data_IF_912570534576
#
_entry.id   IF_912570534576
#
_cell.length_a   1.000
_cell.length_b   1.000
_cell.length_c   1.000
_cell.angle_alpha   90.00
_cell.angle_beta   90.00
_cell.angle_gamma   90.00
#
_symmetry.space_group_name_H-M   'P 1'
#
loop_
_entity.id
_entity.type
_entity.pdbx_description
1 polymer ?
#
# COMPACT_ATOMS: atom_id res chain seq x y z
N UNK A 1 -7.65 24.44 14.24
CA UNK A 1 -6.33 24.92 14.89
C UNK A 1 -5.37 24.38 12.80
N UNK A 2 -4.93 25.32 12.77
CA UNK A 2 -4.01 25.17 11.26
C UNK A 2 -2.67 24.47 12.20
N UNK A 3 -2.32 23.40 11.41
CA UNK A 3 -1.02 22.27 12.19
C UNK A 3 -0.44 23.42 10.76
N UNK A 4 0.58 23.52 11.34
CA UNK A 4 1.81 23.70 11.43
C UNK A 4 2.75 23.15 10.58
N UNK A 5 3.23 23.37 8.85
CA UNK A 5 4.03 22.74 7.90
C UNK A 5 5.13 22.23 8.73
N UNK A 6 5.31 20.87 8.83
CA UNK A 6 6.42 19.88 9.20
C UNK A 6 7.28 19.67 8.20
N UNK A 7 9.18 20.55 8.57
CA UNK A 7 9.71 20.45 7.30
C UNK A 7 10.53 19.08 7.60
N UNK A 8 10.90 18.24 6.97
CA UNK A 8 11.50 17.03 6.53
C UNK A 8 13.07 17.12 5.56
N UNK A 9 14.04 16.50 5.95
CA UNK A 9 15.42 16.35 4.89
C UNK A 9 15.72 15.29 4.45
N UNK A 10 15.05 14.95 3.13
CA UNK A 10 15.84 13.57 2.87
C UNK A 10 16.91 13.62 2.26
N UNK A 11 17.47 12.76 2.75
CA UNK A 11 19.05 12.58 1.87
C UNK A 11 19.34 11.14 0.95
N UNK A 12 20.03 11.68 -0.39
CA UNK A 12 20.17 10.61 -0.90
C UNK A 12 21.21 9.29 -0.95
N UNK A 13 21.35 8.55 -0.63
CA UNK A 13 22.90 7.44 -1.08
C UNK A 13 23.73 8.15 -2.22
N UNK A 14 24.54 8.14 -2.72
CA UNK A 14 25.66 8.63 -3.38
C UNK A 14 25.09 6.98 -4.59
N UNK A 15 24.98 6.16 -3.77
CA UNK A 15 24.92 4.88 -4.76
C UNK A 15 23.60 4.87 -5.21
N UNK A 16 22.56 5.27 -5.19
CA UNK A 16 21.52 5.30 -5.86
C UNK A 16 21.63 5.40 -7.38
N UNK A 17 20.65 5.21 -8.62
CA UNK A 17 20.50 5.35 -10.08
C UNK A 17 20.95 7.06 -10.35
N UNK A 18 21.48 7.24 -10.84
CA UNK A 18 22.04 9.24 -11.29
C UNK A 18 20.16 9.81 -11.57
N UNK A 19 19.33 8.78 -12.78
CA UNK A 19 18.21 9.33 -12.75
C UNK A 19 16.92 8.22 -12.57
N UNK A 20 16.09 9.38 -11.39
CA UNK A 20 15.04 8.36 -10.52
C UNK A 20 14.27 9.64 -10.72
N UNK A 21 12.84 9.77 -10.10
CA UNK A 21 11.63 10.29 -10.26
C UNK A 21 12.17 11.77 -8.97
N UNK A 22 12.78 11.19 -7.76
CA UNK A 22 13.12 12.30 -6.92
C UNK A 22 14.82 12.78 -7.00
N UNK A 23 15.34 12.34 -7.95
CA UNK A 23 16.52 13.43 -8.28
C UNK A 23 15.91 14.49 -9.25
N UNK A 24 14.59 14.83 -9.67
CA UNK A 24 14.05 16.40 -9.85
C UNK A 24 13.88 17.24 -8.73
N UNK A 25 13.77 16.69 -7.28
CA UNK A 25 13.41 17.47 -6.23
C UNK A 25 14.73 18.54 -6.19
N UNK A 26 14.27 19.96 -5.54
CA UNK A 26 14.99 21.31 -5.47
C UNK A 26 15.92 20.30 -4.33
N UNK A 27 17.76 20.74 -4.48
CA UNK A 27 18.35 20.30 -3.13
C UNK A 27 18.70 18.88 -3.53
N UNK A 28 18.68 18.03 -4.46
CA UNK A 28 19.22 16.83 -4.48
C UNK A 28 20.99 17.46 -4.61
N UNK A 29 21.33 16.30 -3.43
CA UNK A 29 20.70 15.09 -2.66
C UNK A 29 20.19 14.99 -1.71
N UNK A 30 20.21 16.50 -1.09
CA UNK A 30 19.42 16.86 0.43
C UNK A 30 18.85 17.78 0.29
N UNK A 31 17.09 16.99 0.02
CA UNK A 31 16.26 17.75 -0.17
C UNK A 31 15.19 18.25 0.79
N UNK A 32 14.57 19.06 1.42
CA UNK A 32 13.94 19.65 1.75
C UNK A 32 12.28 19.63 1.72
N UNK A 33 11.20 18.52 2.13
CA UNK A 33 10.14 18.66 2.03
C UNK A 33 9.14 19.17 3.31
N UNK A 34 7.61 19.86 3.09
CA UNK A 34 7.33 20.13 3.64
C UNK A 34 5.73 19.11 3.79
N UNK A 35 5.38 18.78 4.77
CA UNK A 35 3.85 17.75 5.36
C UNK A 35 3.28 18.22 4.81
N UNK A 36 2.78 19.98 4.22
CA UNK A 36 1.23 20.64 3.94
C UNK A 36 0.67 20.89 5.09
N UNK A 37 -0.61 21.26 5.09
CA UNK A 37 -1.45 21.62 5.73
C UNK A 37 -2.93 20.73 6.08
N UNK A 38 -2.82 19.80 4.79
CA UNK A 38 -3.79 19.22 4.82
C UNK A 38 -3.94 17.74 5.35
N UNK A 39 -2.73 17.07 5.46
CA UNK A 39 -3.02 15.85 5.80
C UNK A 39 -2.11 15.66 7.82
N UNK A 40 -2.46 15.07 9.09
CA UNK A 40 -1.65 15.16 9.75
C UNK A 40 -0.20 14.17 9.65
N UNK A 41 0.76 14.66 9.83
CA UNK A 41 2.22 14.17 9.67
C UNK A 41 2.75 13.33 10.87
N UNK A 42 2.37 12.27 10.87
CA UNK A 42 2.21 11.35 12.18
C UNK A 42 3.81 11.25 12.66
N UNK A 43 4.80 11.63 12.01
CA UNK A 43 6.32 11.24 12.49
C UNK A 43 6.62 12.79 12.69
N UNK A 44 7.72 12.94 13.44
CA UNK A 44 8.64 14.13 13.97
C UNK A 44 8.74 14.68 13.05
N UNK A 45 9.66 15.83 12.97
CA UNK A 45 10.68 16.38 11.70
C UNK A 45 11.53 15.97 12.20
N UNK A 46 12.79 15.73 10.71
CA UNK A 46 13.67 14.61 11.21
C UNK A 46 14.15 14.84 9.54
N UNK A 47 15.54 14.28 9.60
CA UNK A 47 16.24 13.75 8.67
C UNK A 47 15.75 12.40 8.62
N UNK A 48 15.43 11.66 6.88
CA UNK A 48 15.47 10.35 6.38
C UNK A 48 16.34 10.12 5.87
N UNK A 49 17.40 9.20 5.55
CA UNK A 49 17.97 8.95 4.75
C UNK A 49 17.74 7.93 3.68
N UNK A 50 17.62 8.17 2.55
CA UNK A 50 16.89 7.16 1.30
C UNK A 50 18.23 5.87 1.21
N UNK A 51 18.47 4.98 1.19
CA UNK A 51 19.59 4.17 1.07
C UNK A 51 18.91 2.90 0.14
N UNK A 52 17.62 2.81 -0.56
CA UNK A 52 17.31 2.04 -1.64
C UNK A 52 15.95 2.32 -2.33
N UNK A 53 15.91 1.81 -3.61
CA UNK A 53 14.74 1.79 -4.41
C UNK A 53 14.15 0.15 -4.33
N UNK A 54 13.00 0.40 -3.63
CA UNK A 54 12.59 -0.47 -3.47
C UNK A 54 11.48 -1.11 -4.65
N UNK A 55 11.29 0.10 -5.71
CA UNK A 55 10.56 -0.18 -6.85
C UNK A 55 10.89 1.22 -7.78
N UNK A 56 10.94 0.97 -8.96
CA UNK A 56 10.62 1.71 -10.14
C UNK A 56 10.03 1.71 -11.16
N UNK A 57 9.26 2.42 -11.86
CA UNK A 57 8.08 2.12 -12.85
C UNK A 57 8.11 3.24 -13.89
N UNK A 58 7.00 3.72 -14.55
CA UNK A 58 7.39 5.04 -15.16
C UNK A 58 6.23 6.32 -14.71
N UNK A 59 5.55 6.15 -13.61
CA UNK A 59 5.01 6.97 -13.29
C UNK A 59 5.21 6.89 -11.59
N UNK A 60 5.94 5.76 -11.19
CA UNK A 60 6.14 5.52 -9.52
C UNK A 60 7.20 5.36 -9.12
N UNK A 61 8.01 5.71 -8.15
CA UNK A 61 8.99 5.14 -7.66
C UNK A 61 8.83 5.05 -5.96
N UNK A 62 9.29 3.69 -5.55
CA UNK A 62 9.16 3.52 -3.73
C UNK A 62 10.77 3.80 -3.44
N UNK A 63 10.87 4.15 -2.60
CA UNK A 63 12.09 4.09 -1.73
C UNK A 63 12.33 3.83 -0.84
N UNK A 64 13.38 3.05 -0.14
CA UNK A 64 13.75 2.87 1.21
C UNK A 64 14.10 3.44 2.00
N UNK A 65 13.13 4.25 2.76
CA UNK A 65 13.82 5.72 3.76
C UNK A 65 14.40 4.73 5.05
N UNK A 66 15.08 5.39 5.90
CA UNK A 66 15.98 4.95 7.41
C UNK A 66 15.55 5.98 8.35
N UNK A 67 14.58 6.31 8.91
CA UNK A 67 14.94 7.37 9.89
C UNK A 67 15.93 7.39 11.64
N UNK A 68 15.97 8.64 11.90
CA UNK A 68 17.13 8.51 12.96
C UNK A 68 17.32 7.42 13.95
N UNK A 69 16.13 6.92 13.97
CA UNK A 69 15.58 6.07 15.35
C UNK A 69 16.05 4.61 14.76
N UNK A 70 16.17 3.85 13.19
CA UNK A 70 16.59 3.31 12.62
C UNK A 70 15.02 2.77 11.68
N UNK A 71 13.86 3.32 11.90
CA UNK A 71 12.50 3.11 11.89
C UNK A 71 12.70 3.08 10.50
N UNK A 72 12.29 2.08 9.37
CA UNK A 72 12.15 2.13 7.82
C UNK A 72 11.18 2.25 7.47
N UNK A 73 10.94 3.37 6.41
CA UNK A 73 10.08 3.86 5.92
C UNK A 73 9.57 3.26 4.04
N UNK A 74 8.98 3.48 3.85
CA UNK A 74 8.37 3.06 2.36
C UNK A 74 8.00 4.63 1.54
N UNK A 75 9.04 5.36 0.80
CA UNK A 75 8.61 6.78 0.58
C UNK A 75 7.85 6.54 -1.01
N UNK A 76 6.66 6.64 -1.19
CA UNK A 76 6.29 6.47 -2.66
C UNK A 76 6.10 7.90 -3.45
N UNK A 77 7.34 8.18 -4.46
CA UNK A 77 6.87 9.22 -5.06
C UNK A 77 5.98 8.86 -6.80
N UNK A 78 4.99 9.62 -6.74
CA UNK A 78 4.21 8.99 -7.74
C UNK A 78 3.52 10.54 -8.07
N UNK A 79 2.45 10.72 -9.27
CA UNK A 79 1.80 11.91 -9.69
C UNK A 79 1.19 12.37 -8.42
N UNK A 80 0.74 13.45 -8.71
CA UNK A 80 0.02 14.50 -7.83
C UNK A 80 -0.87 13.98 -7.41
N UNK A 81 -2.01 13.75 -9.01
CA UNK A 81 -3.60 13.50 -8.51
C UNK A 81 -3.40 12.24 -7.71
N UNK A 82 -2.79 11.55 -8.31
CA UNK A 82 -2.57 9.38 -7.77
C UNK A 82 -2.82 9.75 -5.53
N UNK A 83 -1.92 10.67 -5.43
CA UNK A 83 -1.51 10.67 -4.27
C UNK A 83 -2.60 11.12 -3.51
N UNK A 84 -3.35 12.19 -3.60
CA UNK A 84 -4.57 12.81 -3.02
C UNK A 84 -5.64 11.40 -2.89
N UNK A 85 -6.05 11.34 -4.12
CA UNK A 85 -6.29 10.06 -4.33
C UNK A 85 -6.27 8.88 -3.07
N UNK A 86 -5.05 8.28 -3.15
CA UNK A 86 -4.57 7.29 -2.29
C UNK A 86 -4.52 7.62 -1.08
N UNK A 87 -3.97 8.90 -0.45
CA UNK A 87 -3.65 9.36 1.36
C UNK A 87 -5.45 9.51 1.40
N UNK A 88 -6.18 10.07 1.10
CA UNK A 88 -7.96 10.08 0.99
C UNK A 88 -8.29 8.63 1.44
N UNK A 89 -7.97 7.25 0.67
CA UNK A 89 -7.92 6.29 0.95
C UNK A 89 -7.82 5.99 2.04
N UNK A 90 -6.34 5.91 2.65
CA UNK A 90 -5.53 5.49 3.75
C UNK A 90 -6.39 6.43 5.10
N UNK A 91 -6.91 7.78 5.00
CA UNK A 91 -7.58 8.36 5.87
C UNK A 91 -8.80 7.73 6.46
N UNK A 92 -9.44 7.20 5.43
CA UNK A 92 -10.90 6.69 5.21
C UNK A 92 -10.70 5.18 5.92
N UNK A 93 -9.35 4.80 5.42
CA UNK A 93 -9.45 3.00 6.25
C UNK A 93 -8.66 2.66 7.69
N UNK A 94 -8.35 4.43 8.36
CA UNK A 94 -7.53 4.16 9.56
C UNK A 94 -7.52 2.94 10.30
N UNK A 95 -8.38 2.48 10.45
CA UNK A 95 -9.06 1.06 11.51
C UNK A 95 -8.12 0.09 10.58
N UNK A 96 -8.05 -0.43 9.54
CA UNK A 96 -6.87 -1.26 8.99
C UNK A 96 -5.53 -0.81 8.64
N UNK A 97 -5.37 0.11 9.03
CA UNK A 97 -4.03 0.23 8.71
C UNK A 97 -3.13 -0.34 9.97
N UNK A 98 -1.68 -1.25 9.31
CA UNK A 98 -1.00 -1.89 10.40
C UNK A 98 -1.46 -3.35 10.47
N UNK A 99 -2.89 -3.83 10.16
CA UNK A 99 -3.21 -4.63 9.78
C UNK A 99 -3.34 -5.76 8.61
N UNK A 100 -4.12 -5.02 7.42
CA UNK A 100 -4.52 -5.09 6.44
C UNK A 100 -3.62 -3.92 5.74
N UNK A 101 -3.56 -3.00 5.70
CA UNK A 101 -2.99 -1.96 4.81
C UNK A 101 -1.52 -1.48 5.93
N UNK A 102 -0.80 -0.89 4.74
CA UNK A 102 0.71 -0.34 5.15
C UNK A 102 -0.24 0.72 6.15
N UNK A 103 1.09 1.40 7.21
CA UNK A 103 0.58 2.80 7.98
C UNK A 103 0.69 3.65 7.21
N UNK A 104 0.20 4.76 7.06
CA UNK A 104 0.56 6.08 6.27
C UNK A 104 0.51 6.61 7.76
N UNK A 105 1.93 7.22 7.50
CA UNK A 105 2.21 8.33 8.53
C UNK A 105 2.32 10.26 7.70
N UNK A 106 2.24 9.58 6.74
CA UNK A 106 1.56 11.72 6.19
C UNK A 106 2.32 11.66 4.24
N UNK A 107 1.58 12.55 4.10
CA UNK A 107 2.33 13.13 2.63
C UNK A 107 3.27 14.29 2.41
N UNK A 108 4.49 14.10 2.24
CA UNK A 108 5.81 15.04 1.90
C UNK A 108 5.61 15.89 0.59
N UNK A 109 5.64 17.53 0.48
CA UNK A 109 5.76 18.45 -1.03
C UNK A 109 6.90 18.79 -0.94
N UNK A 110 7.99 18.58 -2.17
CA UNK A 110 8.97 19.22 -2.15
C UNK A 110 8.64 20.03 -3.81
N UNK A 111 9.25 21.01 -3.76
CA UNK A 111 9.88 22.01 -5.03
C UNK A 111 10.71 21.12 -6.17
N UNK A 112 9.86 20.64 -7.37
CA UNK A 112 10.88 20.26 -8.14
C UNK A 112 12.21 21.53 -8.76
N UNK A 113 13.39 20.86 -9.35
CA UNK A 113 13.98 21.94 -10.29
C UNK A 113 13.32 22.57 -11.49
N UNK A 114 12.66 21.52 -11.90
CA UNK A 114 11.68 21.90 -13.24
C UNK A 114 10.19 21.14 -13.16
N UNK A 115 9.51 22.14 -13.36
CA UNK A 115 8.29 21.49 -13.90
C UNK A 115 7.16 22.09 -12.14
N UNK A 116 6.39 21.06 -12.19
CA UNK A 116 5.57 20.37 -10.73
C UNK A 116 6.23 19.80 -9.66
N UNK A 117 5.70 20.52 -9.05
CA UNK A 117 5.79 19.58 -6.67
C UNK A 117 5.97 18.83 -7.18
N UNK A 118 7.21 17.64 -6.32
CA UNK A 118 6.78 16.63 -6.39
C UNK A 118 6.06 15.74 -5.22
N UNK A 119 5.70 15.46 -4.81
CA UNK A 119 4.76 14.82 -3.77
C UNK A 119 5.26 12.95 -3.67
N UNK A 120 5.02 12.98 -1.78
CA UNK A 120 5.78 11.77 -1.70
C UNK A 120 4.73 11.03 -0.66
N UNK A 121 3.73 10.13 -0.21
CA UNK A 121 3.59 9.10 0.29
C UNK A 121 4.86 8.25 1.19
N UNK A 122 4.29 8.53 2.68
CA UNK A 122 5.30 8.20 3.55
C UNK A 122 4.57 7.33 4.49
N UNK A 123 5.07 5.84 3.56
CA UNK A 123 4.19 4.53 4.31
C UNK A 123 5.20 3.67 5.14
N UNK A 124 4.45 2.97 6.00
CA UNK A 124 5.32 1.77 6.66
C UNK A 124 5.95 0.89 5.50
N UNK A 125 6.89 0.61 5.79
CA UNK A 125 7.89 -0.35 5.28
C UNK A 125 7.67 -1.86 5.91
N UNK A 126 7.05 -2.68 4.91
CA UNK A 126 6.41 -3.94 4.99
C UNK A 126 7.08 -4.81 4.07
N UNK A 127 7.91 -5.40 4.22
CA UNK A 127 7.52 -7.16 3.45
C UNK A 127 8.55 -7.11 2.20
N UNK A 128 8.03 -7.31 1.32
CA UNK A 128 8.54 -7.61 -0.16
C UNK A 128 7.43 -7.85 -0.83
N UNK A 129 7.20 -7.06 -2.30
CA UNK A 129 6.06 -7.47 -3.14
C UNK A 129 6.23 -9.24 -3.28
N UNK A 130 4.54 -9.66 -3.18
CA UNK A 130 4.54 -11.37 -3.70
C UNK A 130 5.19 -11.45 -4.88
N UNK A 131 6.12 -12.37 -5.15
CA UNK A 131 6.30 -12.62 -6.19
C UNK A 131 6.09 -13.84 -7.42
N UNK A 132 5.23 -14.85 -6.65
CA UNK A 132 4.41 -15.85 -7.34
C UNK A 132 3.10 -15.18 -7.50
N UNK A 133 2.89 -15.87 -8.40
CA UNK A 133 1.80 -15.78 -8.97
C UNK A 133 0.33 -16.56 -8.20
N UNK A 134 -0.70 -15.71 -7.87
CA UNK A 134 -1.66 -16.38 -6.75
C UNK A 134 -1.85 -17.69 -6.93
N UNK A 135 -2.16 -17.88 -8.10
CA UNK A 135 -2.67 -19.33 -8.24
C UNK A 135 -1.40 -20.89 -7.94
N UNK A 136 -0.04 -19.55 -8.10
CA UNK A 136 0.81 -21.00 -7.68
C UNK A 136 1.22 -21.22 -6.21
N UNK A 137 0.39 -20.17 -5.61
CA UNK A 137 0.63 -19.89 -4.22
C UNK A 137 -0.20 -20.99 -3.26
N UNK A 138 0.23 -21.71 -1.90
CA UNK A 138 0.07 -22.89 -1.58
C UNK A 138 -1.57 -22.09 -1.08
N UNK A 139 -2.29 -23.16 -0.66
CA UNK A 139 -3.95 -22.81 -0.58
C UNK A 139 -4.01 -22.31 1.26
N UNK A 140 -2.96 -22.24 2.06
CA UNK A 140 -2.84 -21.77 3.38
C UNK A 140 -2.73 -20.47 3.14
N UNK A 141 -1.93 -20.04 1.99
CA UNK A 141 -1.50 -18.41 2.20
C UNK A 141 -2.28 -17.66 0.91
N UNK A 142 -3.32 -18.43 0.22
CA UNK A 142 -4.39 -17.61 -0.36
C UNK A 142 -5.11 -17.51 0.44
N UNK A 143 -5.49 -18.08 1.19
CA UNK A 143 -6.38 -18.16 2.16
C UNK A 143 -6.75 -16.77 3.33
N UNK A 144 -4.97 -16.79 3.82
CA UNK A 144 -4.64 -15.48 4.40
C UNK A 144 -4.61 -14.10 4.00
N UNK A 145 -4.72 -14.37 2.39
CA UNK A 145 -4.54 -12.83 1.73
C UNK A 145 -6.36 -12.47 1.40
N UNK A 146 -7.39 -13.62 1.52
CA UNK A 146 -8.44 -13.52 0.68
C UNK A 146 -8.75 -13.35 2.08
N UNK A 147 -8.77 -13.45 3.28
CA UNK A 147 -9.23 -13.15 4.70
C UNK A 147 -8.68 -11.43 4.83
N UNK A 148 -7.71 -11.17 4.63
CA UNK A 148 -7.11 -9.74 4.92
C UNK A 148 -8.02 -8.76 3.28
N UNK A 149 -8.77 -9.33 2.29
CA UNK A 149 -9.80 -8.51 1.58
C UNK A 149 -10.61 -8.47 1.93
N UNK A 150 -11.05 -9.66 3.06
CA UNK A 150 -12.43 -9.78 3.52
C UNK A 150 -12.76 -8.98 4.29
N UNK A 151 -11.38 -9.09 5.76
CA UNK A 151 -11.26 -7.78 6.35
C UNK A 151 -11.48 -6.17 6.03
N UNK A 152 -10.29 -6.52 4.66
CA UNK A 152 -10.36 -4.86 3.76
C UNK A 152 -12.00 -4.33 3.51
N UNK A 153 -12.87 -5.59 3.00
CA UNK A 153 -14.31 -5.13 2.47
C UNK A 153 -14.94 -4.74 3.40
N UNK A 154 -15.01 -5.45 4.49
CA UNK A 154 -15.90 -4.82 5.88
C UNK A 154 -15.93 -3.71 6.38
N UNK A 155 -14.22 -3.58 6.16
CA UNK A 155 -13.82 -1.83 6.48
C UNK A 155 -14.45 -0.71 5.24
N UNK A 156 -15.03 -1.01 4.44
CA UNK A 156 -15.25 -0.45 3.20
C UNK A 156 -14.44 -0.34 2.49
N UNK A 157 -13.36 -1.41 1.98
CA UNK A 157 -12.33 -0.94 1.09
C UNK A 157 -12.41 -2.00 0.12
N UNK A 158 -13.14 -0.98 -1.63
CA UNK A 158 -13.07 -2.42 -2.90
C UNK A 158 -11.72 -1.60 -3.60
N UNK A 159 -10.74 -2.32 -3.42
CA UNK A 159 -9.40 -1.83 -3.88
C UNK A 159 -9.27 -2.09 -5.59
N UNK A 160 -9.88 -2.36 -6.27
CA UNK A 160 -10.34 -2.88 -7.39
C UNK A 160 -8.94 -2.77 -8.49
N UNK A 161 -7.90 -2.58 -7.92
CA UNK A 161 -6.37 -3.03 -8.79
C UNK A 161 -5.61 -4.39 -7.94
N UNK A 162 -6.39 -5.56 -7.24
CA UNK A 162 -5.83 -6.35 -6.63
C UNK A 162 -4.62 -7.38 -7.54
N UNK A 163 -3.84 -7.00 -7.28
CA UNK A 163 -2.77 -8.72 -8.12
C UNK A 163 -1.74 -8.48 -7.14
N UNK A 164 -0.67 -9.16 -7.58
CA UNK A 164 0.78 -9.51 -6.66
C UNK A 164 1.80 -8.71 -6.60
N UNK A 165 1.12 -8.07 -7.28
CA UNK A 165 2.52 -6.66 -7.38
C UNK A 165 2.12 -5.84 -6.04
N UNK A 166 1.16 -5.52 -5.74
CA UNK A 166 0.06 -4.99 -4.41
C UNK A 166 -0.05 -5.66 -3.19
N UNK A 167 0.36 -7.11 -3.43
CA UNK A 167 0.41 -7.36 -2.31
C UNK A 167 1.74 -7.35 -1.12
N UNK A 168 1.97 -7.07 0.02
CA UNK A 168 3.27 -7.44 0.47
C UNK A 168 3.09 -8.58 1.68
N UNK A 169 4.40 -9.37 1.41
CA UNK A 169 4.52 -10.43 2.72
C UNK A 169 6.05 -10.15 3.59
N UNK A 170 5.89 -10.44 5.00
CA UNK A 170 6.48 -10.61 5.62
C UNK A 170 6.28 -11.69 6.62
N UNK A 171 7.33 -12.48 6.88
CA UNK A 171 6.83 -13.54 8.17
C UNK A 171 5.96 -14.52 7.88
N UNK A 172 5.58 -14.35 6.21
CA UNK A 172 4.13 -15.06 6.39
C UNK A 172 3.06 -14.58 6.80
N UNK A 173 3.02 -13.00 7.38
CA UNK A 173 1.49 -11.84 7.08
C UNK A 173 2.09 -11.43 6.04
N UNK A 174 0.47 -10.72 5.75
CA UNK A 174 0.52 -10.02 4.38
C UNK A 174 -0.16 -8.53 4.48
N UNK A 175 0.11 -8.13 3.42
CA UNK A 175 -1.07 -6.75 3.58
C UNK A 175 -0.89 -5.96 1.88
N UNK A 176 -1.99 -5.76 1.75
CA UNK A 176 -2.78 -4.69 0.65
C UNK A 176 -1.79 -3.31 0.31
N UNK A 177 -1.77 -3.61 -0.55
CA UNK A 177 -1.24 -2.19 -0.82
C UNK A 177 -1.36 -1.29 -2.41
N UNK A 178 -0.81 0.03 -2.35
CA UNK A 178 -1.25 0.72 -3.40
C UNK A 178 -2.93 0.97 -3.79
N UNK A 179 -3.50 2.24 -3.10
CA UNK A 179 -5.17 2.52 -3.03
C UNK A 179 -5.24 3.63 -3.69
N UNK A 180 -4.23 3.67 -5.20
CA UNK A 180 -4.92 4.80 -5.70
C UNK A 180 -5.91 4.29 -6.73
N UNK A 181 -6.84 3.35 -6.93
CA UNK A 181 -7.82 2.96 -7.21
C UNK A 181 -8.60 2.57 -6.35
N UNK A 182 -9.02 2.75 -5.23
CA UNK A 182 -9.46 1.92 -3.95
C UNK A 182 -11.19 2.98 -4.17
N UNK A 183 -12.03 2.64 -4.02
CA UNK A 183 -13.07 2.67 -4.17
C UNK A 183 -13.74 2.42 -2.96
N UNK A 184 -15.32 3.10 -2.51
CA UNK A 184 -15.92 2.51 -0.79
C UNK A 184 -16.50 1.32 -1.34
N UNK A 185 -16.74 0.36 -0.58
CA UNK A 185 -17.32 -0.59 -0.77
C UNK A 185 -18.41 -0.50 -0.28
N UNK A 186 -19.94 -0.35 -1.21
CA UNK A 186 -21.09 0.01 -1.64
C UNK A 186 -21.89 -1.30 -1.91
N UNK A 187 -22.84 -1.78 -1.56
CA UNK A 187 -23.42 -1.82 -0.23
C UNK A 187 -22.34 -2.54 0.66
N UNK A 188 -22.11 -2.50 1.94
CA UNK A 188 -21.76 -2.99 2.98
C UNK A 188 -21.41 -4.71 2.70
N UNK A 189 -20.30 -5.16 2.71
CA UNK A 189 -19.58 -6.31 2.66
C UNK A 189 -20.65 -7.33 3.38
N UNK A 190 -20.84 -8.75 2.95
CA UNK A 190 -21.63 -9.33 3.81
C UNK A 190 -21.10 -11.05 3.82
N UNK A 191 -20.24 -10.84 3.54
CA UNK A 191 -19.13 -12.04 3.40
C UNK A 191 -18.67 -12.52 5.23
N UNK A 192 -19.05 -13.75 4.92
CA UNK A 192 -18.86 -14.45 6.36
C UNK A 192 -17.88 -15.37 6.68
N UNK A 193 -17.58 -16.18 5.27
CA UNK A 193 -17.13 -17.10 4.85
C UNK A 193 -15.40 -17.14 5.26
N UNK A 194 -14.79 -17.77 6.04
CA UNK A 194 -13.51 -17.66 7.12
C UNK A 194 -12.58 -18.46 5.79
N UNK A 195 -11.96 -18.25 4.82
CA UNK A 195 -11.22 -18.88 3.89
C UNK A 195 -9.35 -19.64 4.84
N UNK A 196 -8.84 -19.18 5.81
CA UNK A 196 -8.07 -20.13 6.85
C UNK A 196 -8.71 -21.34 7.21
N UNK A 197 -10.23 -21.24 8.40
CA UNK A 197 -11.22 -22.05 8.71
C UNK A 197 -11.20 -23.14 7.60
N UNK A 198 -10.83 -22.89 6.55
CA UNK A 198 -12.05 -23.54 5.21
C UNK A 198 -10.88 -24.05 4.13
N UNK A 199 -9.42 -23.84 4.98
CA UNK A 199 -8.12 -24.20 3.74
C UNK A 199 -8.37 -25.32 3.10
N UNK A 200 -8.74 -26.26 3.88
CA UNK A 200 -9.34 -27.48 2.80
C UNK A 200 -10.64 -27.76 2.00
N UNK A 201 -11.15 -27.25 2.13
CA UNK A 201 -12.46 -26.87 1.17
C UNK A 201 -12.06 -26.60 0.16
N UNK A 202 -12.50 -27.89 -0.94
CA UNK A 202 -11.66 -27.47 -2.98
C UNK A 202 -13.38 -27.09 -3.35
N UNK A 203 -14.12 -26.73 -2.71
CA UNK A 203 -15.69 -26.22 -3.47
C UNK A 203 -16.39 -25.61 -2.34
N UNK A 204 -16.81 -24.63 -3.14
CA UNK A 204 -17.97 -23.56 -2.20
C UNK A 204 -19.45 -23.52 -2.94
N UNK A 205 -20.49 -24.13 -2.33
CA UNK A 205 -22.02 -24.26 -2.71
C UNK A 205 -21.95 -22.73 -2.91
N UNK A 206 -22.38 -22.09 -4.41
CA UNK A 206 -22.78 -20.87 -5.14
C UNK A 206 -23.83 -20.50 -4.66
N UNK A 207 -25.09 -21.18 -3.83
CA UNK A 207 -25.71 -20.74 -2.48
C UNK A 207 -25.58 -20.44 -1.12
N UNK A 208 -24.56 -21.40 -0.92
CA UNK A 208 -24.12 -20.55 0.26
C UNK A 208 -24.13 -18.81 0.44
N UNK A 209 -25.12 -18.97 1.77
CA UNK A 209 -24.81 -17.43 2.33
C UNK A 209 -24.03 -16.49 2.63
N UNK A 210 -22.47 -17.11 3.06
CA UNK A 210 -21.43 -16.73 3.48
C UNK A 210 -20.60 -16.76 2.55
N UNK A 211 -21.24 -16.97 1.04
CA UNK A 211 -20.00 -16.05 0.30
C UNK A 211 -20.85 -14.96 -0.16
N UNK A 212 -21.75 -13.63 0.04
CA UNK A 212 -22.42 -12.80 -0.68
C UNK A 212 -21.21 -11.88 -1.19
N UNK A 213 -20.46 -11.47 -1.85
CA UNK A 213 -19.64 -10.81 -1.67
C UNK A 213 -19.01 -11.29 -3.02
N UNK A 214 -19.71 -10.70 -4.82
CA UNK A 214 -19.27 -10.84 -6.16
C UNK A 214 -17.47 -10.51 -6.22
N UNK A 215 -17.13 -9.28 -5.62
CA UNK A 215 -15.39 -9.27 -5.69
C UNK A 215 -14.91 -10.10 -4.95
N UNK A 216 -15.25 -10.22 -3.79
CA UNK A 216 -14.39 -11.58 -3.06
C UNK A 216 -14.34 -13.01 -4.07
N UNK A 217 -15.22 -13.23 -4.21
CA UNK A 217 -15.73 -14.34 -4.67
C UNK A 217 -14.65 -14.49 -5.97
N UNK A 218 -15.10 -13.45 -6.81
CA UNK A 218 -14.05 -13.14 -8.44
C UNK A 218 -12.70 -13.39 -7.91
N UNK A 219 -12.12 -13.03 -6.82
CA UNK A 219 -10.51 -13.01 -6.49
C UNK A 219 -10.39 -14.74 -5.67
N UNK A 220 -11.14 -15.09 -5.13
CA UNK A 220 -10.90 -16.50 -4.45
C UNK A 220 -10.99 -17.45 -5.74
N UNK A 221 -11.57 -17.23 -6.79
CA UNK A 221 -11.46 -17.95 -7.66
C UNK A 221 -10.84 -17.41 -9.11
N UNK A 222 -10.40 -16.46 -9.74
CA UNK A 222 -8.81 -15.93 -10.06
C UNK A 222 -7.74 -16.54 -9.08
N UNK A 223 -7.72 -16.27 -7.95
CA UNK A 223 -6.62 -17.05 -7.22
C UNK A 223 -6.43 -18.45 -6.99
N UNK A 224 -7.66 -19.29 -7.90
CA UNK A 224 -7.69 -20.35 -7.77
C UNK A 224 -7.70 -21.53 -6.46
N UNK A 225 -8.41 -20.44 -4.97
CA UNK A 225 -8.57 -21.23 -4.05
C UNK A 225 -9.03 -22.06 -4.14
N UNK A 226 -10.31 -22.35 -4.73
CA UNK A 226 -11.03 -23.67 -4.76
C UNK A 226 -10.79 -24.04 -6.06
N UNK A 227 -10.65 -25.57 -6.03
CA UNK A 227 -10.43 -26.94 -7.19
C UNK A 227 -11.99 -27.36 -7.54
N UNK A 228 -12.59 -26.65 -8.37
CA UNK A 228 -13.23 -27.46 -9.55
C UNK A 228 -13.46 -29.02 -10.03
N UNK A 229 -11.93 -29.27 -9.91
CA UNK A 229 -11.77 -30.70 -10.59
C UNK A 229 -11.17 -30.69 -11.80
N UNK A 230 -10.69 -29.75 -12.95
CA UNK A 230 -10.59 -29.68 -13.89
C UNK A 230 -9.97 -31.23 -14.43
#
# INVERSE_FOLDING_TARGET
>A
MSLSPKVFTLRFSDDLPLLHRASRLKGYPECKLDSGDEYEFLLRPQAIQIVDILYAGDRTTVYLGRCEDNTELALKFTDNTDILEEAGAYDFLTSIQGSVLPKLYGALNGAATEGENLFCLVLERFGTRLQRRFCDLAKAEKAKILDKLVEGHHAGLRHLDIAERNVLVKDGDYRIADLGHAELHDPPCQWTYNFTDHVEDDTVDAKDPSIGCGDIKARAEEMCFWDYGE
#
